data_IF_765375489532
#
_entry.id   IF_765375489532
#
_cell.length_a   1.000
_cell.length_b   1.000
_cell.length_c   1.000
_cell.angle_alpha   90.00
_cell.angle_beta   90.00
_cell.angle_gamma   90.00
#
_symmetry.space_group_name_H-M   'P 1'
#
loop_
_entity.id
_entity.type
_entity.pdbx_description
1 polymer ?
#
# COMPACT_ATOMS: atom_id res chain seq x y z
N UNK A 1 -49.90 25.05 15.06
CA UNK A 1 -48.21 25.44 15.01
C UNK A 1 -47.51 24.47 15.96
N UNK A 2 -47.52 23.94 16.94
CA UNK A 2 -46.75 22.97 17.72
C UNK A 2 -46.63 21.37 17.13
N UNK A 3 -47.71 21.39 15.93
CA UNK A 3 -48.05 19.56 15.04
C UNK A 3 -46.68 20.11 13.77
N UNK A 4 -46.50 20.99 13.28
CA UNK A 4 -45.80 21.70 11.94
C UNK A 4 -44.21 21.03 12.43
N UNK A 5 -43.76 21.80 13.73
CA UNK A 5 -42.66 21.58 13.89
C UNK A 5 -42.06 19.62 14.35
N UNK A 6 -43.22 19.17 15.07
CA UNK A 6 -43.04 17.73 14.98
C UNK A 6 -42.98 17.12 13.56
N UNK A 7 -43.59 17.24 12.35
CA UNK A 7 -43.49 17.10 11.36
C UNK A 7 -42.05 17.33 10.49
N UNK A 8 -42.02 18.56 10.64
CA UNK A 8 -40.51 18.83 10.41
C UNK A 8 -39.20 17.97 10.88
N UNK A 9 -39.32 17.97 12.57
CA UNK A 9 -38.49 16.82 12.50
C UNK A 9 -38.33 15.39 12.62
N UNK A 10 -39.77 14.64 12.54
CA UNK A 10 -39.73 13.29 12.03
C UNK A 10 -39.16 13.28 10.32
N UNK A 11 -39.43 14.32 9.57
CA UNK A 11 -38.84 14.45 8.19
C UNK A 11 -37.31 14.83 8.13
N UNK A 12 -36.60 15.58 9.16
CA UNK A 12 -35.31 15.65 9.25
C UNK A 12 -34.73 14.22 9.53
N UNK A 13 -35.10 13.21 10.52
CA UNK A 13 -34.90 11.94 10.90
C UNK A 13 -34.46 11.29 9.96
N UNK A 14 -35.81 11.02 9.35
CA UNK A 14 -36.57 9.70 8.11
C UNK A 14 -34.89 10.31 7.10
N UNK A 15 -34.74 11.77 6.60
CA UNK A 15 -33.52 12.07 5.60
C UNK A 15 -32.35 11.54 6.23
N UNK A 16 -32.26 11.69 7.90
CA UNK A 16 -30.70 11.50 8.11
C UNK A 16 -30.67 9.58 7.85
N UNK A 17 -31.60 9.50 8.04
CA UNK A 17 -31.46 7.74 8.43
C UNK A 17 -31.85 7.21 6.96
N UNK A 18 -32.11 7.92 5.65
CA UNK A 18 -31.59 7.65 4.40
C UNK A 18 -29.81 7.72 4.16
N UNK A 19 -29.69 9.11 4.25
CA UNK A 19 -28.61 9.36 4.11
C UNK A 19 -27.57 8.25 4.96
N UNK A 20 -27.37 8.02 6.41
CA UNK A 20 -27.02 6.93 6.66
C UNK A 20 -26.78 5.49 6.01
N UNK A 21 -28.10 4.98 5.63
CA UNK A 21 -28.04 3.94 5.39
C UNK A 21 -27.46 3.85 3.80
N UNK A 22 -27.44 4.75 2.72
CA UNK A 22 -27.06 4.96 1.63
C UNK A 22 -25.42 5.28 1.88
N UNK A 23 -24.71 5.82 3.25
CA UNK A 23 -23.55 5.86 3.30
C UNK A 23 -22.89 4.37 3.70
N UNK A 24 -24.00 3.81 4.17
CA UNK A 24 -23.43 2.15 4.60
C UNK A 24 -23.20 1.44 3.76
N UNK A 25 -24.18 1.49 2.65
CA UNK A 25 -24.18 0.69 1.24
C UNK A 25 -22.86 0.46 1.10
N UNK A 26 -22.87 1.52 0.51
CA UNK A 26 -21.01 1.76 -0.14
C UNK A 26 -20.22 1.07 0.39
N UNK A 27 -20.22 1.10 1.75
CA UNK A 27 -19.09 0.22 2.59
C UNK A 27 -19.06 -1.27 3.02
N UNK A 28 -19.71 -2.11 1.69
CA UNK A 28 -19.39 -3.09 1.39
C UNK A 28 -18.31 -3.47 0.65
N UNK A 29 -16.74 -3.14 1.52
CA UNK A 29 -15.65 -3.83 0.88
C UNK A 29 -15.60 -4.90 0.77
N UNK A 30 -15.28 -5.47 -0.06
CA UNK A 30 -14.72 -7.25 -0.37
C UNK A 30 -13.47 -7.23 0.69
N UNK A 31 -13.20 -7.69 1.39
CA UNK A 31 -12.11 -7.82 2.12
C UNK A 31 -11.59 -8.96 1.57
N UNK A 32 -10.30 -8.87 1.14
CA UNK A 32 -9.40 -9.90 0.78
C UNK A 32 -8.93 -10.96 1.71
N UNK A 33 -9.55 -12.06 2.01
CA UNK A 33 -8.92 -12.82 2.55
C UNK A 33 -7.51 -13.41 2.34
N UNK A 34 -6.88 -13.00 3.00
CA UNK A 34 -5.00 -13.24 3.08
C UNK A 34 -4.90 -14.00 4.05
N UNK A 35 -4.22 -15.43 3.58
CA UNK A 35 -4.07 -16.59 4.31
C UNK A 35 -3.10 -15.81 5.36
N UNK A 36 -3.34 -16.03 6.31
CA UNK A 36 -2.15 -16.10 7.87
C UNK A 36 -0.88 -16.35 7.21
N UNK A 37 -0.62 -17.69 6.69
CA UNK A 37 0.04 -18.23 6.37
C UNK A 37 1.65 -17.59 5.25
N UNK A 38 0.61 -16.52 4.32
CA UNK A 38 1.05 -15.67 3.51
C UNK A 38 1.76 -14.49 4.02
N UNK A 39 1.15 -14.24 5.07
CA UNK A 39 1.00 -12.55 5.64
C UNK A 39 2.69 -12.58 6.64
N UNK A 40 2.77 -14.31 7.04
CA UNK A 40 3.89 -14.79 7.67
C UNK A 40 5.41 -14.37 6.92
N UNK A 41 4.78 -15.30 5.82
CA UNK A 41 5.85 -15.37 4.71
C UNK A 41 6.48 -14.02 4.59
N UNK A 42 5.31 -13.45 4.00
CA UNK A 42 5.87 -12.07 3.43
C UNK A 42 6.39 -11.39 4.48
N UNK A 43 5.96 -11.14 5.84
CA UNK A 43 6.86 -10.15 6.90
C UNK A 43 8.27 -10.93 6.86
N UNK A 44 8.30 -12.44 6.91
CA UNK A 44 9.94 -12.77 6.64
C UNK A 44 10.77 -12.19 6.04
N UNK A 45 10.18 -11.73 4.49
CA UNK A 45 10.99 -11.61 3.23
C UNK A 45 11.09 -9.86 3.61
N UNK A 46 10.13 -9.24 4.09
CA UNK A 46 10.16 -7.79 4.22
C UNK A 46 11.29 -7.15 5.17
N UNK A 47 11.33 -7.99 6.49
CA UNK A 47 11.85 -8.19 7.44
C UNK A 47 13.81 -8.20 7.05
N UNK A 48 13.98 -9.28 6.20
CA UNK A 48 15.33 -9.69 5.44
C UNK A 48 15.71 -8.11 4.64
N UNK A 49 14.80 -7.53 3.58
CA UNK A 49 14.56 -6.71 2.94
C UNK A 49 14.86 -5.34 3.54
N UNK A 50 14.31 -4.96 4.58
CA UNK A 50 14.18 -3.76 5.03
C UNK A 50 15.36 -3.01 5.49
N UNK A 51 16.57 -3.74 6.13
CA UNK A 51 17.77 -3.04 6.54
C UNK A 51 18.89 -2.96 5.18
N UNK A 52 18.29 -3.21 4.34
CA UNK A 52 19.58 -3.23 2.74
C UNK A 52 18.35 -2.06 1.83
N UNK A 53 17.62 -1.75 2.49
CA UNK A 53 16.47 -0.92 1.98
C UNK A 53 16.72 0.86 3.05
N UNK A 54 16.84 0.54 4.10
CA UNK A 54 16.49 1.66 4.73
C UNK A 54 17.93 2.21 4.92
N UNK A 55 19.26 1.56 4.67
CA UNK A 55 20.61 2.38 4.21
C UNK A 55 20.17 3.79 3.65
N UNK A 56 20.12 4.91 3.66
CA UNK A 56 20.35 6.66 3.17
C UNK A 56 20.71 6.38 2.05
N UNK A 57 22.27 5.38 2.04
CA UNK A 57 22.60 5.55 0.58
C UNK A 57 22.04 5.87 -0.88
N UNK A 58 21.96 6.68 -1.14
CA UNK A 58 21.82 6.84 -3.08
C UNK A 58 21.88 5.80 -3.00
N UNK A 59 23.56 5.26 -3.27
CA UNK A 59 23.64 4.29 -4.11
C UNK A 59 23.42 2.91 -4.88
N UNK A 60 22.98 3.43 -6.02
CA UNK A 60 22.85 1.72 -6.64
C UNK A 60 23.21 0.47 -6.66
N UNK A 61 22.69 -1.05 -5.77
CA UNK A 61 22.99 -2.07 -5.47
C UNK A 61 22.82 -2.73 -6.77
N UNK A 62 23.55 -3.81 -6.39
CA UNK A 62 23.51 -4.90 -7.56
C UNK A 62 22.20 -5.86 -7.32
N UNK A 63 21.41 -6.62 -7.93
CA UNK A 63 20.02 -6.80 -7.72
C UNK A 63 20.26 -8.42 -6.70
N UNK A 64 21.70 -8.79 -6.90
CA UNK A 64 22.43 -10.18 -6.62
C UNK A 64 21.99 -10.04 -5.01
N UNK A 65 22.47 -8.55 -4.32
CA UNK A 65 21.96 -8.02 -3.25
C UNK A 65 20.91 -8.52 -2.70
N UNK A 66 19.65 -8.79 -3.15
CA UNK A 66 18.67 -8.87 -2.99
C UNK A 66 18.35 -10.24 -2.40
N UNK A 67 18.11 -10.97 -1.27
CA UNK A 67 17.53 -12.42 -0.47
C UNK A 67 16.79 -12.88 -1.37
N UNK A 68 15.90 -12.27 -2.35
CA UNK A 68 14.90 -12.83 -3.38
C UNK A 68 14.41 -12.08 -4.79
N UNK A 69 13.75 -13.21 -5.50
CA UNK A 69 13.46 -11.97 -6.86
C UNK A 69 13.15 -10.87 -6.64
N UNK A 70 13.13 -9.69 -6.94
CA UNK A 70 12.48 -8.55 -6.66
C UNK A 70 10.70 -8.53 -7.04
N UNK A 71 9.85 -9.19 -7.71
CA UNK A 71 8.78 -9.81 -7.63
C UNK A 71 8.01 -10.10 -6.82
N UNK A 72 8.94 -11.02 -5.93
CA UNK A 72 8.62 -11.91 -4.83
C UNK A 72 8.54 -10.80 -3.67
N UNK A 73 9.56 -10.00 -3.79
CA UNK A 73 9.83 -8.67 -2.85
C UNK A 73 8.73 -8.02 -2.97
N UNK A 74 8.25 -7.48 -3.81
CA UNK A 74 6.79 -6.91 -4.32
C UNK A 74 5.91 -7.06 -4.10
N UNK A 75 5.33 -8.05 -4.30
CA UNK A 75 4.55 -9.23 -4.18
C UNK A 75 4.35 -9.28 -2.56
N UNK A 76 5.23 -9.27 -1.27
CA UNK A 76 5.32 -9.40 0.21
C UNK A 76 4.90 -7.95 0.44
N UNK A 77 5.42 -7.16 -0.35
CA UNK A 77 5.66 -5.70 0.38
C UNK A 77 3.78 -5.37 0.06
N UNK A 78 3.03 -5.59 -1.06
CA UNK A 78 1.70 -5.42 -1.17
C UNK A 78 0.79 -5.83 -0.33
N UNK A 79 1.46 -7.20 0.24
CA UNK A 79 0.78 -7.65 1.56
C UNK A 79 0.41 -7.49 2.48
N UNK A 80 1.77 -7.03 3.13
CA UNK A 80 2.50 -6.25 3.74
C UNK A 80 1.52 -4.97 4.08
N UNK A 81 1.38 -4.01 3.29
CA UNK A 81 0.74 -2.99 2.93
C UNK A 81 -0.59 -2.82 3.28
N UNK A 82 -1.28 -3.45 2.43
CA UNK A 82 -2.40 -4.26 2.75
C UNK A 82 -3.11 -4.74 4.59
N UNK A 83 -2.18 -5.07 4.81
CA UNK A 83 -2.48 -5.55 6.43
C UNK A 83 -2.04 -4.07 7.16
N UNK A 84 -0.89 -3.69 6.84
CA UNK A 84 -0.86 -2.15 7.31
C UNK A 84 -1.98 -1.51 7.33
N UNK A 85 -2.72 -1.08 6.36
CA UNK A 85 -3.19 0.00 6.03
C UNK A 85 -4.79 -0.71 6.54
N UNK A 86 -5.23 -1.94 6.56
CA UNK A 86 -6.16 -2.24 7.34
C UNK A 86 -6.30 -2.11 8.90
N UNK A 87 -5.12 -2.33 9.41
CA UNK A 87 -5.02 -2.44 11.17
C UNK A 87 -4.32 -0.83 11.18
N UNK A 88 -4.78 0.40 10.36
CA UNK A 88 -4.21 1.33 10.60
C UNK A 88 -3.00 1.64 11.04
N UNK A 89 -2.39 1.20 10.29
CA UNK A 89 -0.68 0.96 11.46
C UNK A 89 0.31 1.89 10.24
N UNK A 90 -0.29 3.11 10.14
CA UNK A 90 -0.05 4.41 8.95
C UNK A 90 1.99 4.27 9.05
N UNK A 91 2.40 4.25 9.56
CA UNK A 91 3.72 4.40 10.14
C UNK A 91 4.23 3.55 9.35
N UNK A 92 4.11 2.04 9.81
CA UNK A 92 4.82 0.33 8.64
C UNK A 92 4.26 0.93 7.76
N UNK A 93 3.08 1.52 7.53
CA UNK A 93 2.71 1.50 5.69
C UNK A 93 3.50 2.37 4.78
N UNK A 94 3.97 3.72 5.89
CA UNK A 94 5.05 4.69 5.43
C UNK A 94 6.35 3.88 4.97
N UNK A 95 7.10 2.88 5.90
CA UNK A 95 7.90 2.43 6.17
C UNK A 95 7.95 1.14 4.83
N UNK A 96 7.47 0.50 4.84
CA UNK A 96 6.76 -0.30 3.50
C UNK A 96 6.88 0.18 2.08
N UNK A 97 5.85 1.12 1.64
CA UNK A 97 6.04 1.87 1.33
C UNK A 97 7.53 2.50 0.51
N UNK A 98 7.86 3.01 1.44
CA UNK A 98 9.39 3.36 0.87
C UNK A 98 9.85 2.41 0.74
N UNK A 99 9.86 1.12 0.94
CA UNK A 99 10.87 0.20 0.83
C UNK A 99 10.51 -0.22 -0.39
N UNK A 100 9.26 -0.75 -0.70
CA UNK A 100 8.53 -1.05 -2.14
C UNK A 100 9.27 0.01 -3.38
N UNK A 101 9.18 1.40 -3.16
CA UNK A 101 9.81 2.37 -3.98
C UNK A 101 11.32 2.27 -4.23
N UNK A 102 12.14 2.30 -2.95
CA UNK A 102 13.77 1.89 -3.08
C UNK A 102 13.93 0.57 -3.83
N UNK A 103 13.22 -0.28 -3.96
CA UNK A 103 13.61 -1.29 -4.73
C UNK A 103 14.00 -1.20 -6.23
N UNK A 104 13.58 0.40 -6.61
CA UNK A 104 14.29 0.45 -7.38
C UNK A 104 15.76 0.76 -7.83
N UNK A 105 16.57 1.01 -6.68
CA UNK A 105 17.53 1.00 -6.47
C UNK A 105 18.52 -0.25 -6.88
N UNK A 106 18.28 -1.20 -6.82
CA UNK A 106 18.39 -2.74 -6.86
C UNK A 106 18.13 -3.11 -8.70
N UNK A 107 19.35 -2.52 -9.33
CA UNK A 107 19.43 -2.76 -10.55
C UNK A 107 20.72 -3.62 -11.12
N UNK A 108 20.55 -4.22 -12.28
CA UNK A 108 21.22 -5.15 -12.83
C UNK A 108 22.60 -4.80 -13.31
N UNK A 109 24.27 -4.97 -12.77
CA UNK A 109 25.26 -4.74 -12.39
C UNK A 109 26.11 -4.96 -14.34
N UNK A 110 25.15 -5.46 -14.80
CA UNK A 110 25.88 -6.41 -16.30
C UNK A 110 25.65 -5.02 -17.26
N UNK A 111 24.55 -3.62 -16.68
CA UNK A 111 24.17 -2.21 -17.07
C UNK A 111 25.20 -1.30 -17.18
N UNK A 112 25.39 -0.66 -18.03
CA UNK A 112 26.19 0.88 -17.91
C UNK A 112 25.91 1.68 -16.65
N UNK A 113 26.89 2.39 -15.76
CA UNK A 113 26.38 3.55 -14.60
C UNK A 113 25.36 4.20 -15.18
N UNK A 114 25.28 4.62 -16.22
CA UNK A 114 24.46 5.91 -17.19
C UNK A 114 22.70 5.04 -16.97
N UNK A 115 23.07 4.08 -17.63
CA UNK A 115 21.74 2.79 -17.97
C UNK A 115 21.11 2.97 -16.56
N UNK A 116 21.69 2.49 -15.71
CA UNK A 116 21.53 1.73 -14.22
C UNK A 116 20.75 2.92 -13.76
N UNK A 117 21.05 4.15 -13.30
CA UNK A 117 20.55 5.60 -13.00
C UNK A 117 18.84 5.73 -13.79
N UNK A 118 19.26 5.66 -15.22
CA UNK A 118 17.84 5.99 -15.92
C UNK A 118 17.17 5.16 -15.56
N UNK A 119 17.47 3.84 -15.16
CA UNK A 119 16.58 2.81 -15.29
C UNK A 119 15.95 2.53 -14.01
N UNK A 120 16.69 2.80 -13.12
CA UNK A 120 16.28 3.22 -11.37
C UNK A 120 15.27 4.58 -10.99
N UNK A 121 15.44 5.66 -11.59
CA UNK A 121 14.75 6.38 -11.67
C UNK A 121 13.10 6.51 -12.43
N UNK A 122 13.23 5.84 -13.58
CA UNK A 122 11.96 5.42 -14.31
C UNK A 122 11.06 4.59 -13.05
N UNK A 123 11.84 2.93 -12.74
CA UNK A 123 11.33 2.33 -11.97
C UNK A 123 11.30 2.67 -10.84
N UNK A 124 11.61 3.93 -9.96
CA UNK A 124 10.91 4.79 -8.96
C UNK A 124 9.59 4.95 -9.29
N UNK A 125 9.73 5.99 -10.24
CA UNK A 125 8.35 6.51 -10.76
C UNK A 125 6.75 5.38 -11.01
N UNK A 126 7.86 3.77 -11.42
CA UNK A 126 6.67 3.10 -11.89
C UNK A 126 6.19 2.35 -10.49
N UNK A 127 6.89 2.44 -9.38
CA UNK A 127 6.60 1.57 -8.57
C UNK A 127 5.58 2.67 -7.39
N UNK A 128 6.28 3.65 -7.39
CA UNK A 128 5.41 4.79 -6.62
C UNK A 128 4.16 4.57 -7.18
N UNK A 129 3.85 4.78 -8.64
CA UNK A 129 2.43 4.89 -9.05
C UNK A 129 1.61 3.07 -8.82
N UNK A 130 2.48 1.83 -9.27
CA UNK A 130 2.00 0.71 -8.51
C UNK A 130 1.16 0.94 -7.30
N UNK A 131 2.19 1.01 -5.74
CA UNK A 131 1.48 1.03 -5.03
C UNK A 131 0.44 2.21 -4.27
N UNK A 132 0.43 3.25 -5.03
CA UNK A 132 -0.60 4.14 -4.79
C UNK A 132 -1.90 3.35 -5.47
N UNK A 133 -1.91 3.02 -6.52
CA UNK A 133 -2.68 2.61 -7.51
C UNK A 133 -3.42 1.18 -6.91
N UNK A 134 -2.29 0.32 -6.33
CA UNK A 134 -2.83 -0.36 -5.38
C UNK A 134 -3.75 -0.32 -4.07
N UNK A 135 -3.06 0.70 -3.52
CA UNK A 135 -3.96 1.01 -2.28
C UNK A 135 -5.09 1.53 -2.49
N UNK A 136 -5.31 2.36 -3.68
CA UNK A 136 -6.87 3.27 -3.99
C UNK A 136 -7.31 2.09 -4.32
N UNK A 137 -7.36 1.03 -4.93
CA UNK A 137 -8.02 0.07 -5.64
C UNK A 137 -8.83 -0.33 -4.12
N UNK A 138 -7.93 -1.09 -3.37
CA UNK A 138 -8.20 -1.72 -2.04
C UNK A 138 -8.58 -0.93 -0.83
N UNK A 139 -8.67 0.12 -1.41
CA UNK A 139 -9.35 1.34 0.29
C UNK A 139 -9.42 2.87 -0.24
N UNK A 140 -9.69 3.03 -1.54
CA UNK A 140 -10.20 4.04 -2.00
C UNK A 140 -11.78 3.61 -2.16
#
# INVERSE_FOLDING_TARGET
>A
MEYDIWIALFALMGVLLIIRTIMNKTNKRTVMRVNPETVKASKDIILRVLPLVEDDSDSLRGIHVLPCDKERVKSAAKVMAYCFNRNSQYEELARVRRCFVNLARFQDDTLDEEERVRLAEREQKQLTREIDTYLAKHFG
#
